data_IF_345289990844
#
_entry.id   IF_345289990844
#
_cell.length_a   1.000
_cell.length_b   1.000
_cell.length_c   1.000
_cell.angle_alpha   90.00
_cell.angle_beta   90.00
_cell.angle_gamma   90.00
#
_symmetry.space_group_name_H-M   'P 1'
#
loop_
_entity.id
_entity.type
_entity.pdbx_description
1 polymer ?
#
# COMPACT_ATOMS: atom_id res chain seq x y z
N UNK A 1 -4.41 3.35 -2.21
CA UNK A 1 -5.60 3.80 -1.28
C UNK A 1 -6.05 5.49 -1.38
N UNK A 2 -6.41 5.63 -0.30
CA UNK A 2 -6.70 7.02 0.00
C UNK A 2 -7.53 7.15 1.38
N UNK A 3 -7.23 8.32 1.73
CA UNK A 3 -7.71 8.31 3.59
C UNK A 3 -9.29 9.00 2.77
N UNK A 4 -10.31 8.81 3.54
CA UNK A 4 -11.88 9.58 2.71
C UNK A 4 -11.90 10.82 3.84
N UNK A 5 -11.32 11.36 4.23
CA UNK A 5 -11.99 12.53 4.86
C UNK A 5 -10.29 13.42 4.66
N UNK A 6 -10.52 14.85 4.51
CA UNK A 6 -9.21 15.56 4.72
C UNK A 6 -8.54 16.14 3.13
N UNK A 7 -7.86 16.20 3.14
CA UNK A 7 -7.10 17.00 2.06
C UNK A 7 -6.21 16.50 1.42
N UNK A 8 -5.84 14.48 1.87
CA UNK A 8 -5.05 13.86 1.35
C UNK A 8 -5.40 13.23 0.23
N UNK A 9 -4.40 13.24 -0.93
CA UNK A 9 -4.54 12.23 -2.14
C UNK A 9 -4.06 11.09 -1.93
N UNK A 10 -4.64 10.08 -2.89
CA UNK A 10 -4.41 9.14 -3.47
C UNK A 10 -2.59 8.35 -3.15
N UNK A 11 -2.52 7.46 -2.41
CA UNK A 11 -1.29 6.59 -2.86
C UNK A 11 -1.07 5.25 -3.05
N UNK A 12 0.01 5.25 -3.43
CA UNK A 12 0.43 3.82 -4.55
C UNK A 12 1.83 3.33 -4.26
N UNK A 13 1.72 2.38 -3.70
CA UNK A 13 3.14 1.35 -2.98
C UNK A 13 2.92 -0.08 -3.91
N UNK A 14 4.07 -0.36 -4.56
CA UNK A 14 3.93 -1.91 -5.19
C UNK A 14 5.49 -2.79 -4.90
N UNK A 15 5.57 -3.67 -5.13
CA UNK A 15 6.98 -4.82 -4.17
C UNK A 15 8.26 -4.47 -5.68
N UNK A 16 7.78 -3.74 -6.70
CA UNK A 16 8.39 -4.00 -7.84
C UNK A 16 9.71 -2.99 -7.67
N UNK A 17 9.01 -1.67 -7.22
CA UNK A 17 9.87 -0.67 -7.42
C UNK A 17 10.91 -0.70 -5.66
N UNK A 18 10.50 -1.20 -4.48
CA UNK A 18 10.39 -1.19 -3.37
C UNK A 18 10.64 -2.83 -2.85
N UNK A 19 11.86 -3.96 -3.11
CA UNK A 19 11.38 -4.90 -3.06
C UNK A 19 11.14 -5.36 -1.92
N UNK A 20 12.11 -4.97 -0.26
CA UNK A 20 11.76 -5.54 0.87
C UNK A 20 11.26 -4.72 1.76
N UNK A 21 11.20 -5.26 2.67
CA UNK A 21 10.19 -4.52 4.31
C UNK A 21 10.83 -3.55 4.25
N UNK A 22 10.59 -2.61 5.22
CA UNK A 22 9.46 -1.28 4.88
C UNK A 22 9.53 -1.51 3.57
N UNK A 23 8.02 -1.20 2.63
CA UNK A 23 8.04 -0.67 1.28
C UNK A 23 7.61 0.87 1.92
N UNK A 24 8.40 1.69 1.40
CA UNK A 24 8.27 3.55 1.71
C UNK A 24 8.69 4.07 0.33
N UNK A 25 8.33 3.57 -0.98
CA UNK A 25 8.66 4.47 -2.17
C UNK A 25 7.16 4.95 -2.43
N UNK A 26 6.60 6.02 -2.00
CA UNK A 26 5.52 6.05 -2.18
C UNK A 26 5.26 7.20 -3.45
N UNK A 27 4.53 6.78 -4.38
CA UNK A 27 3.73 7.20 -5.43
C UNK A 27 2.33 8.18 -5.23
N UNK A 28 2.24 9.34 -5.62
CA UNK A 28 1.02 10.01 -5.74
C UNK A 28 0.10 10.14 -6.55
N UNK A 29 -0.52 9.39 -7.44
CA UNK A 29 -1.64 9.02 -8.05
C UNK A 29 -2.25 10.58 -8.43
N UNK A 30 -2.49 11.18 -7.80
CA UNK A 30 -3.77 12.24 -7.89
C UNK A 30 -2.67 13.73 -7.91
N UNK A 31 -1.56 13.41 -8.29
CA UNK A 31 -0.50 15.00 -8.77
C UNK A 31 0.80 14.33 -9.61
N UNK A 32 1.69 15.50 -9.89
CA UNK A 32 2.35 15.02 -10.61
C UNK A 32 3.85 15.06 -9.98
N UNK A 33 3.80 14.60 -8.50
CA UNK A 33 4.93 14.77 -7.56
C UNK A 33 6.44 13.47 -7.63
N UNK A 34 7.07 13.68 -8.04
CA UNK A 34 8.07 12.85 -8.14
C UNK A 34 7.89 11.64 -6.63
N UNK A 35 8.35 10.44 -7.15
CA UNK A 35 8.52 9.24 -5.83
C UNK A 35 9.08 9.89 -4.68
N UNK A 36 8.45 9.75 -3.32
CA UNK A 36 9.33 9.67 -2.17
C UNK A 36 9.45 8.87 -1.20
N UNK A 37 10.53 9.20 -0.34
CA UNK A 37 10.51 8.07 0.62
C UNK A 37 10.81 8.90 1.81
N UNK A 38 9.55 8.81 2.07
CA UNK A 38 8.97 9.76 3.14
C UNK A 38 8.49 8.85 4.53
N UNK A 39 8.33 9.00 5.45
CA UNK A 39 7.81 7.92 6.66
C UNK A 39 6.60 7.11 6.47
N UNK A 40 5.96 6.78 5.38
CA UNK A 40 5.08 6.08 4.70
C UNK A 40 5.48 4.75 4.80
N UNK A 41 5.27 3.97 5.96
CA UNK A 41 6.09 2.70 5.73
C UNK A 41 5.05 1.75 5.69
N UNK A 42 5.58 0.77 4.58
CA UNK A 42 4.15 -0.18 4.55
C UNK A 42 4.88 -1.76 4.44
N UNK A 43 4.32 -2.90 5.21
CA UNK A 43 5.33 -3.86 4.74
C UNK A 43 4.01 -4.89 3.64
N UNK A 44 4.73 -5.36 3.08
CA UNK A 44 3.81 -6.31 1.77
C UNK A 44 4.10 -7.76 2.16
N UNK A 45 3.04 -8.54 2.31
CA UNK A 45 3.09 -9.82 3.00
C UNK A 45 2.56 -10.76 1.74
N UNK A 46 2.46 -11.79 2.29
CA UNK A 46 1.86 -12.84 1.51
C UNK A 46 0.65 -12.95 1.59
N UNK A 47 -0.36 -12.85 2.45
CA UNK A 47 -2.02 -12.10 2.41
C UNK A 47 -2.20 -10.98 2.37
N UNK A 48 -1.75 -9.64 2.18
CA UNK A 48 -2.23 -8.44 1.91
C UNK A 48 -0.96 -7.44 2.33
N UNK A 49 -1.29 -6.63 3.10
CA UNK A 49 -0.29 -5.43 3.64
C UNK A 49 -0.55 -4.81 5.04
N UNK A 50 0.42 -4.44 5.97
CA UNK A 50 0.02 -3.83 6.99
C UNK A 50 1.43 -2.74 7.23
N UNK A 51 0.08 -1.22 7.91
CA UNK A 51 0.52 0.08 8.03
C UNK A 51 1.41 -0.15 9.00
N UNK A 52 2.52 0.25 9.12
CA UNK A 52 3.44 0.35 9.80
C UNK A 52 3.97 1.77 10.66
N UNK A 53 3.63 2.71 10.23
CA UNK A 53 3.65 4.68 10.48
C UNK A 53 2.37 5.03 11.08
N UNK A 54 2.84 6.45 11.42
CA UNK A 54 1.66 6.77 12.68
C UNK A 54 1.01 8.08 11.57
N UNK A 55 1.49 8.06 9.64
CA UNK A 55 1.53 9.23 9.05
C UNK A 55 -0.48 9.32 9.05
N UNK A 56 -0.64 10.36 8.75
CA UNK A 56 -2.17 10.45 8.88
C UNK A 56 -2.59 10.64 7.31
N UNK A 57 -1.82 10.52 6.12
CA UNK A 57 -1.47 10.10 5.24
C UNK A 57 -2.40 8.80 4.28
N UNK A 58 -2.07 7.84 4.82
CA UNK A 58 -1.86 6.34 5.26
C UNK A 58 -2.49 5.61 6.40
N UNK A 59 -2.23 6.05 7.65
CA UNK A 59 -2.48 5.44 8.91
C UNK A 59 -2.66 6.31 10.37
N UNK A 60 -3.11 7.19 10.26
CA UNK A 60 -3.83 7.77 10.51
C UNK A 60 -4.80 7.16 11.70
N UNK A 61 -4.99 7.41 13.52
CA UNK A 61 -5.79 7.33 14.18
C UNK A 61 -6.80 7.84 14.34
N UNK A 62 -7.79 6.90 14.34
CA UNK A 62 -9.23 7.07 13.81
C UNK A 62 -9.76 7.60 12.35
N UNK A 63 -8.93 7.23 11.50
CA UNK A 63 -9.14 7.64 10.41
C UNK A 63 -9.65 6.54 8.96
N UNK A 64 -10.47 6.92 7.96
CA UNK A 64 -10.88 5.82 7.66
C UNK A 64 -10.51 6.03 6.40
N UNK A 65 -9.99 4.74 5.24
CA UNK A 65 -9.54 4.41 4.05
C UNK A 65 -9.85 3.58 3.30
N UNK A 66 -10.38 3.92 1.96
CA UNK A 66 -10.30 3.04 0.90
C UNK A 66 -8.90 2.59 0.03
N UNK A 67 -8.97 1.58 -0.10
CA UNK A 67 -7.68 1.08 -0.99
C UNK A 67 -8.45 -0.02 -2.01
N UNK A 68 -7.16 -0.31 -3.04
CA UNK A 68 -7.02 -1.78 -3.69
C UNK A 68 -6.17 -2.06 -3.54
N UNK A 69 -6.40 -3.70 -3.53
CA UNK A 69 -4.46 -4.33 -3.57
C UNK A 69 -4.53 -5.56 -4.79
N UNK A 70 -3.50 -5.67 -5.17
CA UNK A 70 -3.56 -6.58 -6.91
C UNK A 70 -2.48 -7.34 -5.77
N UNK A 71 -3.17 -8.78 -5.58
CA UNK A 71 -1.95 -9.72 -5.34
C UNK A 71 -0.97 -10.10 -6.58
N UNK A 72 0.53 -10.14 -6.75
CA UNK A 72 0.93 -10.90 -7.79
C UNK A 72 0.61 -12.22 -8.58
N UNK A 73 -0.32 -12.96 -7.57
CA UNK A 73 -0.27 -14.22 -7.98
C UNK A 73 -2.18 -14.11 -7.83
N UNK A 74 -2.91 -13.31 -8.70
CA UNK A 74 -4.44 -13.35 -7.76
C UNK A 74 -5.33 -14.34 -7.95
N UNK A 75 -4.86 -15.94 -8.40
CA UNK A 75 -5.79 -16.48 -8.48
C UNK A 75 -5.79 -17.89 -7.47
N UNK A 76 -6.38 -18.82 -7.25
CA UNK A 76 -6.35 -19.63 -6.04
C UNK A 76 -6.30 -20.69 -7.08
N UNK A 77 -4.80 -21.55 -6.85
CA UNK A 77 -4.46 -23.01 -7.99
C UNK A 77 -5.59 -23.72 -7.62
N UNK A 78 -5.96 -24.91 -8.83
CA UNK A 78 -6.67 -26.02 -8.77
C UNK A 78 -6.18 -26.80 -7.68
N UNK A 79 -5.30 -26.67 -6.78
CA UNK A 79 -5.71 -27.60 -5.43
C UNK A 79 -5.56 -26.60 -4.46
N UNK A 80 -6.14 -25.67 -4.44
CA UNK A 80 -6.45 -24.96 -3.48
C UNK A 80 -5.64 -23.88 -2.72
N UNK A 81 -4.31 -24.23 -3.47
CA UNK A 81 -3.39 -22.96 -2.64
C UNK A 81 -3.78 -21.55 -2.59
N UNK A 82 -3.57 -20.85 -1.67
CA UNK A 82 -3.98 -19.09 -2.05
C UNK A 82 -2.72 -18.44 -2.59
N UNK A 83 -3.21 -17.41 -3.27
CA UNK A 83 -2.56 -16.18 -4.00
C UNK A 83 -2.16 -15.59 -3.20
N UNK A 84 -0.70 -15.39 -3.19
CA UNK A 84 0.09 -14.39 -2.24
C UNK A 84 0.04 -12.63 -3.09
N UNK A 85 0.22 -12.04 -2.24
CA UNK A 85 0.55 -10.18 -2.45
C UNK A 85 1.83 -10.06 -2.71
N UNK A 86 2.61 -10.98 -2.68
CA UNK A 86 4.16 -11.05 -3.10
C UNK A 86 4.68 -12.16 -3.59
#
# INVERSE_FOLDING_TARGET
>A
GKRSSGAHGWFLFDDVRDTFNPTNQLLEPSNNNAETNDSFDIDILSNGFKLRGSENTINGNGETYIYMAFARHPFVSSKGVPTTAR
#
